data_IF_804981768178
#
_entry.id   IF_804981768178
#
_cell.length_a   1.000
_cell.length_b   1.000
_cell.length_c   1.000
_cell.angle_alpha   90.00
_cell.angle_beta   90.00
_cell.angle_gamma   90.00
#
_symmetry.space_group_name_H-M   'P 1'
#
loop_
_entity.id
_entity.type
_entity.pdbx_description
1 polymer ?
#
# COMPACT_ATOMS: atom_id res chain seq x y z
N UNK A 1 12.81 70.62 -16.05
CA UNK A 1 11.54 70.50 -15.33
C UNK A 1 11.10 70.14 -16.79
N UNK A 2 10.17 68.91 -16.33
CA UNK A 2 9.17 68.42 -17.02
C UNK A 2 8.51 66.92 -16.43
N UNK A 3 7.44 66.68 -15.60
CA UNK A 3 6.86 65.97 -14.97
C UNK A 3 5.76 64.79 -15.82
N UNK A 4 6.00 64.03 -15.81
CA UNK A 4 5.41 62.68 -16.73
C UNK A 4 4.47 62.33 -15.12
N UNK A 5 3.27 62.19 -15.83
CA UNK A 5 2.27 61.68 -15.32
C UNK A 5 2.32 60.27 -15.63
N UNK A 6 2.10 59.15 -15.02
CA UNK A 6 1.93 58.08 -15.23
C UNK A 6 0.40 57.53 -14.87
N UNK A 7 -0.73 57.55 -15.70
CA UNK A 7 -1.70 56.91 -15.24
C UNK A 7 -2.19 55.43 -14.48
N UNK A 8 -2.18 55.26 -13.49
CA UNK A 8 -2.47 53.50 -13.23
C UNK A 8 -3.89 53.53 -13.35
N UNK A 9 -3.95 52.76 -14.44
CA UNK A 9 -5.63 51.94 -14.70
C UNK A 9 -5.50 50.78 -13.69
N UNK A 10 -6.23 50.73 -13.35
CA UNK A 10 -6.76 49.33 -12.25
C UNK A 10 -7.58 48.42 -12.97
N UNK A 11 -6.97 47.49 -13.15
CA UNK A 11 -7.41 46.21 -13.59
C UNK A 11 -8.13 45.48 -12.42
N UNK A 12 -9.46 45.27 -12.39
CA UNK A 12 -10.33 44.65 -11.38
C UNK A 12 -10.36 43.03 -12.37
N UNK A 13 -9.76 42.51 -11.52
CA UNK A 13 -9.70 40.92 -11.55
C UNK A 13 -10.63 39.96 -10.61
N UNK A 14 -11.95 39.55 -11.13
CA UNK A 14 -13.03 38.99 -10.26
C UNK A 14 -12.51 37.84 -10.24
N UNK A 15 -12.46 37.62 -8.48
CA UNK A 15 -11.20 36.97 -7.48
C UNK A 15 -12.97 36.22 -7.37
N UNK A 16 -14.56 35.88 -7.50
CA UNK A 16 -15.18 35.39 -7.17
C UNK A 16 -15.97 33.89 -7.46
N UNK A 17 -15.23 33.12 -8.36
CA UNK A 17 -15.82 31.97 -7.61
C UNK A 17 -15.06 31.41 -7.46
N UNK A 18 -13.62 31.14 -7.18
CA UNK A 18 -12.63 30.31 -6.22
C UNK A 18 -12.67 30.23 -4.62
N UNK A 19 -13.81 31.49 -4.42
CA UNK A 19 -13.70 31.38 -2.79
C UNK A 19 -15.00 30.34 -2.57
N UNK A 20 -16.01 30.00 -3.53
CA UNK A 20 -17.01 29.06 -3.05
C UNK A 20 -17.08 27.83 -3.23
N UNK A 21 -15.71 27.05 -3.69
CA UNK A 21 -15.21 26.48 -4.05
C UNK A 21 -14.42 25.64 -2.48
N UNK A 22 -13.94 26.55 -2.12
CA UNK A 22 -12.89 25.92 -0.70
C UNK A 22 -14.07 25.59 0.57
N UNK A 23 -15.00 26.73 0.65
CA UNK A 23 -16.57 26.09 1.41
C UNK A 23 -16.81 25.13 1.50
N UNK A 24 -17.12 24.52 0.55
CA UNK A 24 -18.33 23.62 0.14
C UNK A 24 -17.30 22.60 0.68
N UNK A 25 -15.80 22.08 0.88
CA UNK A 25 -15.28 21.16 0.80
C UNK A 25 -14.27 20.98 2.36
N UNK A 26 -14.71 22.56 3.15
CA UNK A 26 -14.55 22.86 5.02
C UNK A 26 -15.89 21.90 5.77
N UNK A 27 -16.67 21.78 5.30
CA UNK A 27 -17.52 20.90 6.40
C UNK A 27 -17.76 19.84 6.64
N UNK A 28 -16.84 18.64 5.78
CA UNK A 28 -16.82 17.41 6.29
C UNK A 28 -15.79 17.15 6.73
N UNK A 29 -15.06 17.84 7.89
CA UNK A 29 -14.16 17.46 8.58
C UNK A 29 -14.67 17.90 10.24
N UNK A 30 -15.62 17.13 10.46
CA UNK A 30 -15.78 17.14 11.71
C UNK A 30 -15.23 16.20 12.92
N UNK A 31 -14.03 16.48 13.57
CA UNK A 31 -13.47 15.58 14.23
C UNK A 31 -14.47 14.86 15.27
N UNK A 32 -14.95 13.48 14.40
CA UNK A 32 -15.88 12.49 15.76
C UNK A 32 -14.48 12.07 16.52
N UNK A 33 -14.51 12.40 17.60
CA UNK A 33 -13.48 11.75 18.48
C UNK A 33 -13.77 9.90 18.28
N UNK A 34 -12.25 9.03 18.34
CA UNK A 34 -12.52 7.62 17.66
C UNK A 34 -13.24 6.98 19.49
N UNK A 35 -14.69 6.63 18.85
CA UNK A 35 -15.07 5.88 20.17
C UNK A 35 -14.41 4.53 19.82
N UNK A 36 -14.41 4.21 21.20
CA UNK A 36 -13.35 2.75 21.45
C UNK A 36 -14.62 1.46 20.61
N UNK A 37 -14.06 1.15 19.19
CA UNK A 37 -15.18 0.50 18.40
C UNK A 37 -15.28 -0.90 19.10
N UNK A 38 -16.42 -1.15 19.63
CA UNK A 38 -16.74 -2.65 19.69
C UNK A 38 -16.38 -4.05 19.31
N UNK A 39 -15.74 -4.62 19.74
CA UNK A 39 -15.02 -6.03 19.08
C UNK A 39 -16.51 -6.75 18.17
N UNK A 40 -16.20 -5.95 16.42
CA UNK A 40 -17.08 -6.38 15.23
C UNK A 40 -17.04 -8.15 14.81
N UNK A 41 -17.59 -8.72 15.13
CA UNK A 41 -17.42 -9.94 15.00
C UNK A 41 -17.87 -10.35 13.13
N UNK A 42 -17.60 -10.30 12.52
CA UNK A 42 -17.87 -10.97 11.06
C UNK A 42 -18.06 -12.34 10.51
N UNK A 43 -19.10 -12.74 10.22
CA UNK A 43 -19.79 -13.83 9.21
C UNK A 43 -18.46 -13.57 7.98
N UNK A 44 -17.74 -14.90 7.74
CA UNK A 44 -17.13 -15.46 6.75
C UNK A 44 -18.20 -14.85 5.31
N UNK A 45 -17.89 -13.80 4.24
CA UNK A 45 -18.61 -13.44 3.18
C UNK A 45 -18.45 -14.27 2.21
N UNK A 46 -19.11 -15.48 1.49
CA UNK A 46 -18.17 -15.67 0.57
C UNK A 46 -18.51 -14.87 -0.86
N UNK A 47 -17.16 -14.95 -1.73
CA UNK A 47 -16.80 -14.19 -2.32
C UNK A 47 -17.97 -13.71 -3.60
N UNK A 48 -18.32 -13.17 -3.72
CA UNK A 48 -19.73 -12.95 -5.31
C UNK A 48 -19.16 -12.87 -6.17
N UNK A 49 -17.58 -13.00 -6.78
CA UNK A 49 -16.83 -13.41 -7.59
C UNK A 49 -15.87 -14.31 -8.08
N UNK A 50 -16.88 -15.04 -8.84
CA UNK A 50 -16.23 -16.34 -9.22
C UNK A 50 -14.68 -16.19 -9.65
N UNK A 51 -13.88 -17.85 -9.54
CA UNK A 51 -12.78 -17.82 -10.19
C UNK A 51 -12.54 -17.44 -11.84
N UNK A 52 -12.03 -17.20 -12.27
CA UNK A 52 -11.90 -16.98 -13.71
C UNK A 52 -10.46 -18.13 -14.06
N UNK A 53 -9.90 -17.87 -15.49
CA UNK A 53 -8.87 -18.60 -15.88
C UNK A 53 -7.59 -18.12 -15.41
N UNK A 54 -7.36 -16.92 -14.99
CA UNK A 54 -6.45 -16.65 -14.35
C UNK A 54 -6.63 -16.30 -12.92
N UNK A 55 -7.40 -15.89 -12.02
CA UNK A 55 -7.49 -16.18 -10.64
C UNK A 55 -8.59 -17.16 -9.90
N UNK A 56 -8.09 -17.50 -8.89
CA UNK A 56 -8.70 -18.27 -7.79
C UNK A 56 -8.95 -17.36 -6.90
N UNK A 57 -10.50 -16.96 -6.65
CA UNK A 57 -10.68 -16.46 -5.07
C UNK A 57 -10.33 -17.03 -4.08
N UNK A 58 -10.06 -16.32 -3.39
CA UNK A 58 -9.33 -16.96 -1.70
C UNK A 58 -10.42 -16.43 -0.72
N UNK A 59 -10.56 -14.77 -0.76
CA UNK A 59 -11.10 -14.57 0.40
C UNK A 59 -11.65 -13.14 0.11
N UNK A 60 -12.72 -12.76 0.76
CA UNK A 60 -13.38 -11.46 0.68
C UNK A 60 -13.53 -11.06 2.47
N UNK A 61 -13.16 -9.44 2.25
CA UNK A 61 -13.62 -9.22 3.85
C UNK A 61 -13.82 -7.94 3.48
N UNK A 62 -15.42 -7.56 4.53
CA UNK A 62 -16.00 -6.14 4.24
C UNK A 62 -15.68 -5.31 5.35
N UNK A 63 -16.00 -4.48 5.97
CA UNK A 63 -16.01 -3.76 6.97
C UNK A 63 -14.86 -3.77 7.68
N UNK A 64 -13.36 -3.42 7.67
CA UNK A 64 -12.64 -3.04 8.38
C UNK A 64 -12.74 -2.29 9.24
N UNK A 65 -11.68 -2.20 9.82
CA UNK A 65 -11.73 -0.91 11.58
C UNK A 65 -11.74 0.33 10.65
N UNK A 66 -11.11 0.88 9.42
CA UNK A 66 -11.57 1.74 9.15
C UNK A 66 -12.18 2.48 7.64
N UNK A 67 -13.34 3.38 7.44
CA UNK A 67 -13.96 3.33 6.01
C UNK A 67 -12.79 3.93 4.94
N UNK A 68 -11.86 3.72 5.18
CA UNK A 68 -10.69 4.71 4.29
C UNK A 68 -10.25 4.00 3.66
N UNK A 69 -9.38 4.43 2.58
CA UNK A 69 -8.54 3.66 1.22
C UNK A 69 -7.47 2.54 2.19
N UNK A 70 -7.51 1.45 1.38
CA UNK A 70 -6.99 0.27 1.85
C UNK A 70 -5.75 0.45 0.49
N UNK A 71 -4.43 0.11 1.16
CA UNK A 71 -3.62 0.60 0.62
C UNK A 71 -2.28 -0.89 0.13
N UNK A 72 -2.68 -1.60 1.51
CA UNK A 72 -1.76 -2.85 1.15
C UNK A 72 -2.44 -3.67 1.99
N UNK A 73 -1.59 -5.31 2.12
CA UNK A 73 -1.88 -6.33 3.00
C UNK A 73 -0.89 -7.89 3.06
N UNK A 74 -0.77 -8.21 4.27
CA UNK A 74 0.40 -9.44 4.27
C UNK A 74 -0.19 -10.78 5.04
N UNK A 75 0.28 -11.51 5.14
CA UNK A 75 -0.23 -12.47 6.13
C UNK A 75 0.85 -13.44 6.83
N UNK A 76 0.45 -13.55 7.98
CA UNK A 76 1.55 -14.83 8.49
C UNK A 76 0.47 -16.16 8.34
N UNK A 77 0.62 -17.50 9.39
CA UNK A 77 0.50 -18.60 9.17
C UNK A 77 -1.20 -18.16 10.18
N UNK A 78 -1.69 -17.47 10.35
CA UNK A 78 -2.05 -17.15 11.71
C UNK A 78 -3.37 -16.33 10.96
N UNK A 79 -3.12 -14.85 10.30
CA UNK A 79 -3.53 -13.68 10.31
C UNK A 79 -3.24 -13.35 8.75
N UNK A 80 -4.77 -12.46 8.55
CA UNK A 80 -4.54 -11.55 7.40
C UNK A 80 -3.89 -9.97 8.27
N UNK A 81 -2.82 -9.10 7.67
CA UNK A 81 -2.99 -7.83 7.86
C UNK A 81 -3.14 -6.48 6.92
N UNK A 82 -4.45 -5.95 7.16
CA UNK A 82 -5.07 -4.96 6.26
C UNK A 82 -4.51 -3.49 6.68
N UNK A 83 -3.73 -3.18 5.88
CA UNK A 83 -3.40 -1.37 5.87
C UNK A 83 -4.17 -0.30 5.17
N UNK A 84 -4.68 0.54 6.28
CA UNK A 84 -5.77 1.63 5.85
C UNK A 84 -4.88 3.28 5.46
N UNK A 85 -5.30 3.79 5.34
CA UNK A 85 -5.31 5.32 5.26
C UNK A 85 -5.89 6.04 5.97
N UNK A 86 -6.27 6.45 7.15
CA UNK A 86 -7.47 6.89 8.17
C UNK A 86 -7.45 8.60 7.69
N UNK A 87 -7.00 9.44 6.95
CA UNK A 87 -7.01 10.34 6.27
C UNK A 87 -6.11 10.72 5.44
N UNK A 88 -6.56 11.03 4.60
CA UNK A 88 -5.52 11.50 3.33
C UNK A 88 -4.49 12.69 4.01
N UNK A 89 -3.32 12.15 2.92
CA UNK A 89 -1.70 13.03 3.06
C UNK A 89 -1.16 12.94 4.29
N UNK A 90 -1.74 12.45 5.28
CA UNK A 90 -1.19 12.76 7.21
C UNK A 90 -0.16 11.78 7.34
N UNK A 91 0.16 10.63 6.31
CA UNK A 91 0.91 9.60 7.04
C UNK A 91 -0.17 9.02 8.21
N UNK A 92 -1.05 8.90 8.39
CA UNK A 92 -1.64 8.00 9.86
C UNK A 92 -2.50 7.18 8.86
N UNK A 93 -2.28 5.97 9.71
CA UNK A 93 -2.64 4.48 9.04
C UNK A 93 -3.26 4.06 10.53
N UNK A 94 -4.09 3.01 10.01
CA UNK A 94 -4.63 1.81 10.72
C UNK A 94 -4.28 0.13 9.90
N UNK A 95 -3.82 -0.95 10.98
CA UNK A 95 -4.39 -2.12 10.31
C UNK A 95 -4.72 -2.94 11.04
N UNK A 96 -5.80 -3.09 10.25
CA UNK A 96 -6.87 -4.24 10.57
C UNK A 96 -6.27 -5.53 10.53
N UNK A 97 -6.53 -6.82 11.84
CA UNK A 97 -5.91 -7.85 12.10
C UNK A 97 -7.21 -8.79 11.81
N UNK A 98 -7.54 -10.13 10.90
CA UNK A 98 -8.68 -10.55 10.52
C UNK A 98 -7.82 -12.41 10.71
N UNK A 99 -8.28 -13.28 11.12
CA UNK A 99 -7.89 -14.51 11.59
C UNK A 99 -7.60 -15.01 9.85
N UNK A 100 -6.65 -16.21 10.28
CA UNK A 100 -6.64 -16.45 8.67
C UNK A 100 -6.97 -17.94 8.53
N UNK A 101 -7.46 -18.54 9.37
CA UNK A 101 -8.09 -19.71 8.94
C UNK A 101 -9.60 -20.13 9.76
N UNK A 102 -10.57 -20.17 10.07
CA UNK A 102 -12.16 -20.50 10.53
C UNK A 102 -13.30 -20.27 9.76
N UNK A 103 -13.94 -21.73 9.81
CA UNK A 103 -15.55 -20.64 9.33
C UNK A 103 -16.23 -20.49 10.40
N UNK A 104 -16.76 -19.30 9.70
CA UNK A 104 -17.75 -18.05 10.89
C UNK A 104 -16.75 -17.14 11.26
N UNK A 105 -17.60 -16.46 12.31
CA UNK A 105 -17.40 -15.08 12.90
C UNK A 105 -16.06 -15.04 13.48
N UNK A 106 -15.56 -13.77 12.31
CA UNK A 106 -13.77 -13.30 12.46
C UNK A 106 -14.08 -11.72 13.77
N UNK A 107 -13.09 -12.27 14.80
CA UNK A 107 -13.05 -10.93 15.70
C UNK A 107 -11.73 -10.49 14.70
N UNK A 108 -12.21 -8.82 14.17
CA UNK A 108 -11.26 -7.93 14.14
C UNK A 108 -10.97 -7.12 15.30
N UNK A 109 -9.31 -6.93 15.08
CA UNK A 109 -8.62 -6.00 16.15
C UNK A 109 -7.97 -5.13 15.28
N UNK A 110 -7.80 -4.50 16.02
CA UNK A 110 -6.56 -2.78 15.13
C UNK A 110 -5.78 -2.46 15.80
N UNK A 111 -4.54 -1.86 15.01
CA UNK A 111 -3.51 -1.19 15.72
C UNK A 111 -3.39 0.26 15.01
N UNK A 112 -3.35 1.23 15.59
CA UNK A 112 -3.00 2.73 15.01
C UNK A 112 -1.15 2.74 14.80
N UNK A 113 -0.83 3.83 13.25
CA UNK A 113 -0.05 3.93 13.62
C UNK A 113 -0.13 5.79 13.08
N UNK A 114 0.37 6.46 13.49
CA UNK A 114 0.67 7.97 13.41
C UNK A 114 2.03 8.38 12.70
N UNK A 115 2.06 8.59 12.08
CA UNK A 115 2.90 9.86 10.89
C UNK A 115 4.01 8.96 10.26
N UNK A 116 3.45 7.60 9.47
CA UNK A 116 3.89 6.82 9.11
C UNK A 116 4.02 6.81 7.49
N UNK A 117 3.42 7.04 6.90
CA UNK A 117 3.54 7.17 5.45
C UNK A 117 2.08 6.79 4.67
N UNK A 118 2.29 7.11 2.97
CA UNK A 118 1.23 6.16 2.62
C UNK A 118 0.78 4.68 2.65
N UNK A 119 2.13 4.18 3.14
CA UNK A 119 1.64 2.51 3.48
C UNK A 119 1.47 1.10 2.12
N UNK A 120 2.07 1.90 0.67
CA UNK A 120 2.17 1.50 -0.50
C UNK A 120 2.72 -0.44 -0.45
N UNK A 121 3.02 -0.61 0.66
CA UNK A 121 3.77 -1.90 0.70
C UNK A 121 3.55 -2.01 2.62
N UNK A 122 2.84 -3.07 2.91
CA UNK A 122 2.84 -4.00 4.28
C UNK A 122 3.56 -5.17 4.19
N UNK A 123 4.07 -5.61 5.11
CA UNK A 123 4.97 -7.13 4.97
C UNK A 123 4.84 -7.58 6.44
N UNK A 124 5.75 -8.98 6.51
CA UNK A 124 6.19 -9.36 7.43
C UNK A 124 7.53 -10.43 7.47
N UNK A 125 7.77 -10.19 8.24
CA UNK A 125 9.52 -11.25 8.78
C UNK A 125 8.70 -11.95 9.79
N UNK A 126 9.13 -13.29 10.38
CA UNK A 126 9.19 -14.31 11.34
C UNK A 126 10.38 -14.22 11.91
N UNK A 127 10.50 -14.23 13.32
CA UNK A 127 11.69 -14.03 14.06
C UNK A 127 11.81 -14.73 15.20
N UNK A 128 12.01 -15.99 15.44
CA UNK A 128 11.70 -16.54 16.74
C UNK A 128 10.15 -17.58 17.21
N UNK A 129 9.16 -17.34 16.07
CA UNK A 129 7.67 -17.18 16.57
C UNK A 129 7.20 -16.52 16.15
N UNK A 130 7.96 -15.41 16.17
CA UNK A 130 7.02 -14.42 16.54
C UNK A 130 7.19 -13.12 15.20
N UNK A 131 5.91 -12.98 14.77
CA UNK A 131 5.63 -12.03 13.40
C UNK A 131 6.02 -10.75 13.54
N UNK A 132 6.85 -9.81 12.79
CA UNK A 132 7.11 -8.51 12.76
C UNK A 132 6.61 -8.09 11.27
N UNK A 133 5.66 -6.88 11.77
CA UNK A 133 5.10 -5.93 10.93
C UNK A 133 5.84 -5.31 10.13
N UNK A 134 5.46 -4.60 8.46
CA UNK A 134 7.01 -3.91 8.05
C UNK A 134 6.32 -2.96 7.36
N UNK A 135 6.70 -1.53 7.06
CA UNK A 135 6.05 -0.71 6.52
C UNK A 135 6.73 0.31 6.56
N UNK A 136 6.50 1.75 6.04
CA UNK A 136 7.35 2.77 5.40
C UNK A 136 6.79 3.92 6.86
N UNK A 137 7.95 4.78 7.66
CA UNK A 137 7.33 5.73 8.56
C UNK A 137 8.47 6.71 8.93
N UNK A 138 7.91 7.23 9.31
CA UNK A 138 8.47 8.61 9.92
C UNK A 138 8.45 9.83 8.87
N UNK A 139 7.11 9.57 8.33
CA UNK A 139 6.56 11.10 7.50
C UNK A 139 6.68 12.52 8.68
N UNK A 140 6.30 13.61 7.91
CA UNK A 140 6.18 14.89 8.40
C UNK A 140 5.15 15.59 7.71
N UNK A 141 4.15 15.46 8.60
CA UNK A 141 2.87 16.44 8.35
C UNK A 141 2.56 15.82 6.62
N UNK A 142 2.77 14.67 6.34
CA UNK A 142 2.19 14.16 4.65
C UNK A 142 2.26 12.93 4.98
N UNK A 143 2.49 11.99 3.95
CA UNK A 143 2.13 10.58 3.41
C UNK A 143 3.78 9.90 3.13
N UNK A 144 4.14 10.60 2.90
CA UNK A 144 6.33 10.30 2.56
C UNK A 144 6.93 9.85 3.87
N UNK A 145 7.27 8.84 3.38
CA UNK A 145 8.01 7.76 4.31
C UNK A 145 9.20 8.24 4.35
N UNK A 146 10.03 8.25 5.54
CA UNK A 146 11.74 8.64 5.47
C UNK A 146 12.50 7.71 6.09
N UNK A 147 11.56 6.62 6.56
CA UNK A 147 12.31 5.33 6.92
C UNK A 147 11.49 4.51 6.76
N UNK A 148 11.80 3.02 7.19
CA UNK A 148 11.16 2.03 7.50
C UNK A 148 11.54 1.45 8.33
N UNK A 149 9.95 0.52 9.49
CA UNK A 149 9.59 0.41 10.48
C UNK A 149 9.30 -1.04 10.66
N UNK A 150 9.70 -2.25 11.83
CA UNK A 150 9.70 -3.27 12.12
C UNK A 150 9.01 -3.09 13.29
N UNK A 151 7.80 -3.91 13.60
CA UNK A 151 7.18 -3.74 14.88
C UNK A 151 6.54 -4.43 14.74
N UNK A 152 5.98 -4.64 16.15
CA UNK A 152 4.76 -6.39 16.79
C UNK A 152 3.45 -5.85 16.78
N UNK A 153 2.61 -6.64 16.32
CA UNK A 153 1.34 -5.93 16.01
C UNK A 153 0.43 -6.51 17.66
N UNK A 154 0.34 -5.15 17.89
CA UNK A 154 -0.12 -5.08 19.17
C UNK A 154 -2.19 -4.47 19.14
N UNK A 155 -2.73 -5.56 19.53
CA UNK A 155 -4.16 -4.80 20.09
C UNK A 155 -4.40 -3.47 20.56
N UNK A 156 -5.43 -2.82 19.78
CA UNK A 156 -5.79 -1.34 20.17
C UNK A 156 -4.69 -0.15 20.86
N UNK A 157 -3.41 -0.50 20.07
CA UNK A 157 -2.38 0.67 20.40
C UNK A 157 -2.15 0.97 19.36
N UNK A 158 -1.88 2.25 19.73
CA UNK A 158 -1.14 2.95 18.66
C UNK A 158 0.52 3.26 18.65
N UNK A 159 1.07 3.27 17.88
CA UNK A 159 2.58 4.12 16.92
C UNK A 159 2.81 5.09 17.12
N UNK A 160 3.72 5.67 17.14
CA UNK A 160 3.67 7.21 16.37
C UNK A 160 5.58 7.80 15.99
N UNK A 161 5.07 7.92 14.72
CA UNK A 161 6.61 8.07 13.83
C UNK A 161 6.98 6.64 13.04
N UNK A 162 7.27 5.79 14.06
CA UNK A 162 8.21 4.46 13.49
C UNK A 162 8.16 3.13 14.74
N UNK A 163 8.08 2.18 14.28
CA UNK A 163 7.97 1.10 15.27
C UNK A 163 9.19 1.25 16.07
N UNK A 164 9.83 -0.11 16.46
CA UNK A 164 10.59 -0.68 17.49
C UNK A 164 11.87 -0.67 16.81
N UNK A 165 12.04 -1.16 15.61
CA UNK A 165 13.08 -1.29 14.61
C UNK A 165 12.36 0.22 13.37
N UNK A 166 13.94 0.99 12.97
CA UNK A 166 13.99 1.67 12.00
C UNK A 166 14.52 1.83 11.48
N UNK A 167 15.13 1.70 10.13
CA UNK A 167 15.72 2.40 9.51
C UNK A 167 15.84 3.44 8.67
N UNK A 168 16.24 4.37 7.98
CA UNK A 168 17.14 5.27 7.31
C UNK A 168 17.67 4.68 6.50
N UNK A 169 17.27 5.13 5.04
CA UNK A 169 17.79 4.07 3.63
C UNK A 169 18.53 5.05 2.84
N UNK A 170 20.16 4.94 2.98
CA UNK A 170 20.90 5.74 2.27
C UNK A 170 20.82 4.62 0.53
N UNK A 171 20.72 5.44 -0.28
CA UNK A 171 21.34 5.32 -1.67
C UNK A 171 22.58 4.87 -1.68
N UNK A 172 22.37 3.41 -2.04
CA UNK A 172 24.05 2.52 -2.14
C UNK A 172 24.77 3.53 -2.90
N UNK A 173 24.55 4.36 -3.66
CA UNK A 173 25.75 4.77 -5.06
C UNK A 173 25.93 6.11 -4.55
N UNK A 174 25.11 6.99 -3.99
CA UNK A 174 25.02 8.81 -3.84
C UNK A 174 25.18 9.01 -2.27
N UNK A 175 25.33 8.01 -1.51
CA UNK A 175 25.26 7.76 -0.12
C UNK A 175 23.87 8.53 0.83
N UNK A 176 23.08 9.41 -0.21
CA UNK A 176 22.17 9.83 0.26
C UNK A 176 20.65 9.27 0.93
N UNK A 177 19.94 10.05 2.04
CA UNK A 177 18.99 9.33 2.54
C UNK A 177 17.34 9.49 1.82
N UNK A 178 17.34 8.13 1.40
CA UNK A 178 16.77 7.99 0.43
C UNK A 178 14.83 8.05 0.95
N UNK A 179 13.65 8.98 0.38
CA UNK A 179 12.64 9.15 0.66
C UNK A 179 11.03 8.16 0.04
N UNK A 180 10.41 8.57 0.20
CA UNK A 180 8.94 7.36 -0.38
C UNK A 180 9.25 5.90 -0.18
N UNK A 181 10.05 5.35 0.87
CA UNK A 181 10.41 3.88 1.08
C UNK A 181 9.74 2.86 1.37
N UNK A 182 9.79 1.66 1.13
CA UNK A 182 8.62 0.92 1.27
C UNK A 182 9.64 -0.70 1.44
N UNK A 183 9.48 -1.44 2.26
CA UNK A 183 10.09 -2.83 2.02
C UNK A 183 8.94 -3.94 2.02
N UNK A 184 9.16 -4.75 1.34
CA UNK A 184 9.45 -6.32 1.50
C UNK A 184 10.60 -7.46 1.74
N UNK A 185 9.41 -8.60 2.25
CA UNK A 185 10.34 -9.34 2.60
C UNK A 185 9.86 -11.25 2.14
N UNK A 186 11.03 -11.96 1.92
CA UNK A 186 10.95 -12.90 1.17
C UNK A 186 10.21 -13.67 2.20
N UNK A 187 9.66 -15.01 1.60
CA UNK A 187 8.62 -15.76 2.61
C UNK A 187 9.43 -16.59 4.08
N UNK A 188 10.40 -16.82 3.42
CA UNK A 188 11.65 -17.22 4.63
C UNK A 188 12.09 -16.48 5.30
N UNK A 189 11.74 -15.00 4.95
CA UNK A 189 12.67 -13.86 6.44
C UNK A 189 14.14 -14.30 6.72
N UNK A 190 14.71 -14.17 4.78
CA UNK A 190 16.01 -14.21 5.22
C UNK A 190 16.49 -12.83 4.35
N UNK A 191 15.75 -12.57 3.50
CA UNK A 191 16.22 -11.28 2.40
C UNK A 191 14.89 -10.10 2.39
N UNK A 192 15.14 -8.63 2.78
CA UNK A 192 14.33 -8.03 2.32
C UNK A 192 15.14 -6.94 1.41
N UNK A 193 13.82 -6.71 0.50
CA UNK A 193 13.87 -5.53 -0.46
C UNK A 193 13.42 -4.50 -0.44
N UNK A 194 14.31 -3.03 -0.24
CA UNK A 194 13.51 -1.81 -0.46
C UNK A 194 13.57 -1.14 -1.20
N UNK A 195 12.68 -0.47 -1.32
CA UNK A 195 11.74 0.20 -2.96
C UNK A 195 12.02 1.59 -2.34
N UNK A 196 12.47 2.77 -3.25
CA UNK A 196 12.46 3.98 -3.04
C UNK A 196 12.45 4.64 -4.82
N UNK A 197 12.21 5.98 -4.48
CA UNK A 197 12.68 6.84 -6.01
C UNK A 197 13.70 7.72 -6.03
N UNK A 198 14.55 7.71 -6.95
CA UNK A 198 15.49 8.83 -7.15
C UNK A 198 15.63 9.29 -8.74
N UNK A 199 15.96 10.46 -8.38
CA UNK A 199 15.86 11.10 -9.95
C UNK A 199 14.60 10.34 -11.13
N UNK A 200 13.89 10.62 -10.67
CA UNK A 200 12.42 9.95 -11.45
C UNK A 200 12.60 8.26 -12.11
N UNK A 201 13.55 7.43 -11.29
CA UNK A 201 13.46 6.22 -11.44
C UNK A 201 13.59 5.32 -10.06
N UNK A 202 12.75 4.36 -10.12
CA UNK A 202 12.64 3.25 -9.34
C UNK A 202 13.90 2.74 -8.93
N UNK A 203 14.12 2.62 -7.58
CA UNK A 203 15.21 1.62 -7.48
C UNK A 203 14.44 0.45 -6.04
N UNK A 204 15.43 -0.54 -6.16
CA UNK A 204 15.24 -1.38 -5.37
C UNK A 204 16.69 -1.60 -4.39
N UNK A 205 16.61 -2.38 -3.36
CA UNK A 205 18.01 -2.29 -2.32
C UNK A 205 17.77 -4.05 -1.65
N UNK A 206 18.41 -4.84 -1.86
CA UNK A 206 18.33 -6.13 -1.49
C UNK A 206 19.29 -6.45 -0.07
N UNK A 207 18.49 -6.62 1.13
CA UNK A 207 19.29 -7.05 2.04
C UNK A 207 18.92 -8.35 2.45
N UNK A 208 20.10 -8.83 2.99
CA UNK A 208 20.12 -10.00 3.81
C UNK A 208 19.62 -9.44 5.59
N UNK A 209 18.58 -10.35 5.90
CA UNK A 209 17.77 -10.53 7.27
C UNK A 209 18.59 -10.96 8.20
N UNK A 210 19.04 -10.47 9.02
CA UNK A 210 20.38 -11.42 10.27
C UNK A 210 18.74 -11.48 11.66
N UNK A 211 18.89 -13.10 11.40
CA UNK A 211 17.62 -13.15 12.50
C UNK A 211 15.95 -12.87 12.23
N UNK A 212 15.47 -12.97 10.78
CA UNK A 212 14.68 -12.06 10.33
C UNK A 212 14.06 -10.97 10.69
N UNK A 213 14.92 -9.89 11.06
CA UNK A 213 14.63 -8.88 11.88
C UNK A 213 15.72 -7.60 11.59
N UNK A 214 17.06 -8.03 11.52
CA UNK A 214 17.86 -6.62 11.51
C UNK A 214 18.72 -6.64 9.86
N UNK A 215 18.90 -5.72 9.45
CA UNK A 215 19.75 -5.28 8.30
C UNK A 215 20.41 -4.27 8.64
N UNK A 216 22.23 -4.65 7.47
CA UNK A 216 22.96 -3.19 7.48
C UNK A 216 22.28 -2.28 6.79
N UNK A 217 21.48 -1.31 7.11
CA UNK A 217 20.91 -0.27 5.77
C UNK A 217 22.31 0.56 5.25
N UNK A 218 23.51 0.47 5.30
CA UNK A 218 24.60 1.06 4.34
C UNK A 218 25.00 -0.02 3.34
N UNK A 219 24.95 -1.56 3.82
CA UNK A 219 25.51 -2.47 2.87
C UNK A 219 24.78 -3.81 2.13
N UNK A 220 23.69 -3.05 0.89
CA UNK A 220 22.83 -3.90 0.67
C UNK A 220 23.63 -4.52 -0.31
N UNK A 221 23.27 -6.11 -0.50
CA UNK A 221 24.11 -7.50 -1.34
C UNK A 221 23.79 -6.71 -2.99
N UNK A 222 22.43 -6.09 -2.93
CA UNK A 222 22.33 -5.76 -4.50
C UNK A 222 21.32 -4.10 -4.63
N UNK A 223 21.78 -3.33 -5.57
CA UNK A 223 21.03 -2.18 -6.02
C UNK A 223 20.43 -2.46 -7.26
N UNK A 224 19.40 -2.13 -7.68
CA UNK A 224 18.41 -2.69 -8.85
C UNK A 224 17.53 -1.22 -9.27
N UNK A 225 18.20 -0.93 -10.64
CA UNK A 225 17.24 0.00 -11.11
C UNK A 225 16.30 -0.67 -12.21
N UNK A 226 14.41 0.15 -11.68
CA UNK A 226 13.58 -0.75 -12.79
C UNK A 226 13.52 0.18 -14.32
N UNK A 227 12.98 -0.02 -14.52
CA UNK A 227 12.46 1.62 -16.00
C UNK A 227 10.92 1.32 -14.90
N UNK A 228 10.45 2.85 -14.90
CA UNK A 228 9.42 3.25 -14.51
C UNK A 228 7.83 2.92 -14.75
N UNK A 229 7.39 2.14 -14.29
CA UNK A 229 6.00 1.45 -14.54
C UNK A 229 5.17 1.80 -15.52
N UNK A 230 4.28 1.64 -16.54
CA UNK A 230 3.61 2.57 -17.49
C UNK A 230 1.88 2.86 -16.20
N UNK A 231 1.84 2.43 -15.21
CA UNK A 231 0.12 1.93 -14.65
C UNK A 231 1.36 2.77 -13.04
N UNK A 232 0.02 3.24 -12.68
CA UNK A 232 0.14 2.85 -11.43
C UNK A 232 0.60 1.88 -10.55
N UNK A 233 1.82 2.21 -10.12
CA UNK A 233 2.13 1.00 -8.65
C UNK A 233 1.40 0.97 -7.39
N UNK A 234 1.46 -0.46 -7.36
CA UNK A 234 0.78 -0.72 -6.23
C UNK A 234 0.99 -1.85 -4.95
N UNK A 235 2.12 -1.92 -5.47
CA UNK A 235 2.93 -2.82 -4.18
C UNK A 235 3.81 -3.41 -5.24
N UNK A 236 4.78 -4.63 -4.08
CA UNK A 236 5.85 -5.32 -4.59
C UNK A 236 6.04 -6.39 -3.54
N UNK A 237 6.70 -7.92 -3.76
CA UNK A 237 6.92 -8.80 -3.40
C UNK A 237 8.60 -9.28 -3.29
N UNK A 238 8.94 -10.03 -3.02
CA UNK A 238 10.24 -10.88 -2.56
C UNK A 238 9.91 -12.10 -2.54
N UNK A 239 10.65 -12.48 -3.87
CA UNK A 239 10.76 -14.85 -3.94
C UNK A 239 12.00 -14.89 -4.59
N UNK A 240 12.57 -15.98 -4.24
CA UNK A 240 13.92 -15.82 -3.91
C UNK A 240 14.66 -15.17 -4.68
N UNK A 241 15.49 -14.93 -6.02
CA UNK A 241 16.63 -13.73 -6.74
C UNK A 241 15.36 -12.52 -7.31
N UNK A 242 14.31 -13.09 -7.44
CA UNK A 242 12.88 -11.86 -7.93
C UNK A 242 11.95 -11.24 -7.04
N UNK A 243 12.31 -9.99 -7.79
CA UNK A 243 11.04 -8.78 -7.81
C UNK A 243 9.98 -9.43 -8.30
N UNK A 244 9.12 -9.06 -7.88
CA UNK A 244 7.57 -9.06 -8.35
C UNK A 244 6.74 -7.60 -7.79
N UNK A 245 6.23 -6.87 -9.45
CA UNK A 245 5.19 -5.41 -8.74
C UNK A 245 4.08 -5.99 -9.33
N UNK A 246 3.28 -5.37 -8.82
CA UNK A 246 1.69 -5.15 -8.85
C UNK A 246 1.02 -4.02 -9.54
N UNK A 247 0.68 -3.42 -10.30
CA UNK A 247 0.57 -2.42 -11.23
C UNK A 247 -1.00 -2.37 -11.88
N UNK A 248 -1.57 -1.29 -11.79
CA UNK A 248 -3.07 -0.99 -12.06
C UNK A 248 -3.46 -0.13 -11.30
N UNK A 249 -4.34 1.13 -12.26
CA UNK A 249 -5.29 2.04 -11.66
C UNK A 249 -6.90 1.61 -11.59
N UNK A 250 -7.55 2.30 -10.30
CA UNK A 250 -8.83 2.00 -10.34
C UNK A 250 -9.58 2.15 -11.86
N UNK A 251 -11.33 1.72 -11.75
CA UNK A 251 -11.87 2.38 -12.56
C UNK A 251 -12.27 3.47 -12.13
N UNK A 252 -11.72 4.78 -13.23
CA UNK A 252 -12.13 6.14 -12.85
C UNK A 252 -13.64 5.99 -13.08
N UNK A 253 -14.50 6.57 -12.21
CA UNK A 253 -15.46 7.36 -12.04
C UNK A 253 -15.27 8.66 -12.24
N UNK A 254 -15.86 9.76 -13.00
CA UNK A 254 -15.55 10.65 -12.25
C UNK A 254 -16.91 11.52 -11.72
N UNK A 255 -15.87 12.42 -10.58
CA UNK A 255 -17.22 12.42 -9.71
C UNK A 255 -18.08 12.06 -8.85
N UNK A 256 -18.33 10.94 -8.01
CA UNK A 256 -18.96 10.26 -7.22
C UNK A 256 -19.38 8.93 -7.33
N UNK A 257 -19.58 8.58 -8.58
CA UNK A 257 -20.23 7.29 -8.92
C UNK A 257 -18.95 6.31 -9.55
N UNK A 258 -19.48 5.10 -9.84
CA UNK A 258 -18.65 4.48 -10.60
C UNK A 258 -19.33 3.90 -12.15
N UNK A 259 -17.90 5.01 -12.73
CA UNK A 259 -18.53 4.52 -14.56
C UNK A 259 -18.36 3.20 -14.64
N UNK A 260 -19.28 2.06 -14.51
CA UNK A 260 -19.33 0.89 -15.00
C UNK A 260 -19.28 0.58 -16.60
N UNK A 261 -19.14 2.16 -16.98
CA UNK A 261 -19.57 1.85 -18.59
C UNK A 261 -17.87 2.07 -19.04
N UNK A 262 -16.84 2.54 -18.53
CA UNK A 262 -15.22 2.86 -18.60
C UNK A 262 -14.81 1.18 -18.54
N UNK A 263 -13.85 0.93 -19.30
CA UNK A 263 -12.85 -0.26 -19.74
C UNK A 263 -12.13 0.02 -18.31
N UNK A 264 -11.67 -0.79 -18.01
CA UNK A 264 -10.97 -1.24 -16.51
C UNK A 264 -9.98 -1.30 -16.90
N UNK A 265 -8.97 -0.71 -16.03
CA UNK A 265 -7.04 -0.85 -16.22
C UNK A 265 -6.60 -2.20 -16.42
N UNK A 266 -6.21 -2.66 -17.33
CA UNK A 266 -5.33 -4.62 -16.94
C UNK A 266 -4.16 -3.81 -15.92
N UNK A 267 -4.67 -5.01 -15.09
CA UNK A 267 -3.46 -5.22 -13.79
C UNK A 267 -2.46 -5.78 -14.60
N UNK A 268 -1.51 -5.10 -14.91
CA UNK A 268 -0.22 -6.17 -14.62
C UNK A 268 0.66 -6.73 -13.30
N UNK A 269 1.20 -7.92 -13.46
CA UNK A 269 2.45 -8.46 -12.42
C UNK A 269 3.49 -8.58 -13.20
N UNK A 270 4.55 -7.87 -12.98
CA UNK A 270 6.28 -8.19 -13.69
C UNK A 270 6.61 -8.96 -12.49
N UNK A 271 7.39 -9.73 -12.92
CA UNK A 271 8.54 -10.37 -12.31
C UNK A 271 9.59 -9.86 -13.01
N UNK A 272 10.49 -9.84 -12.02
CA UNK A 272 12.21 -9.54 -12.45
C UNK A 272 13.11 -10.30 -11.46
N UNK A 273 13.80 -11.24 -12.38
CA UNK A 273 14.99 -11.67 -11.60
C UNK A 273 16.04 -11.09 -11.36
N UNK A 274 17.06 -10.72 -10.06
CA UNK A 274 18.06 -10.23 -10.83
C UNK A 274 19.04 -10.48 -10.15
N UNK A 275 18.82 -11.98 -10.18
CA UNK A 275 20.12 -12.61 -10.25
C UNK A 275 20.90 -12.89 -12.40
N UNK A 276 19.40 -13.08 -13.07
CA UNK A 276 19.85 -13.31 -14.40
C UNK A 276 19.82 -12.27 -15.24
N UNK A 277 18.97 -11.03 -14.64
CA UNK A 277 18.29 -10.01 -15.27
C UNK A 277 16.73 -10.30 -16.19
N UNK A 278 16.58 -11.49 -16.17
CA UNK A 278 15.37 -12.01 -16.94
C UNK A 278 14.34 -11.29 -16.44
N UNK A 279 13.05 -11.18 -17.16
CA UNK A 279 11.57 -10.24 -16.50
C UNK A 279 10.68 -11.03 -17.73
N UNK A 280 9.45 -11.33 -16.69
CA UNK A 280 8.60 -11.45 -17.43
C UNK A 280 7.18 -10.79 -17.10
N UNK A 281 6.24 -10.36 -17.45
CA UNK A 281 5.15 -9.76 -17.52
C UNK A 281 3.86 -10.70 -18.22
N UNK A 282 3.30 -10.55 -17.00
CA UNK A 282 1.90 -10.84 -17.30
C UNK A 282 0.44 -10.14 -16.94
N UNK A 283 -0.88 -9.81 -17.81
CA UNK A 283 -1.80 -9.27 -17.53
C UNK A 283 -2.59 -10.02 -17.07
N UNK A 284 -3.40 -9.53 -15.85
CA UNK A 284 -4.60 -9.76 -15.14
C UNK A 284 -5.70 -9.22 -15.56
N UNK A 285 -6.53 -10.35 -16.39
CA UNK A 285 -7.85 -9.74 -16.85
C UNK A 285 -9.33 -10.08 -15.65
N UNK A 286 -9.07 -11.28 -14.76
CA UNK A 286 -10.22 -11.71 -14.07
C UNK A 286 -10.53 -10.42 -13.06
N UNK A 287 -11.47 -11.13 -12.35
CA UNK A 287 -12.35 -10.04 -11.14
C UNK A 287 -12.90 -8.89 -12.06
N UNK A 288 -13.63 -9.22 -13.20
CA UNK A 288 -14.00 -7.99 -13.76
C UNK A 288 -15.39 -7.23 -13.76
N UNK A 289 -16.22 -8.09 -12.71
CA UNK A 289 -17.10 -7.63 -11.85
C UNK A 289 -17.09 -6.72 -10.85
N UNK A 290 -16.23 -6.61 -10.39
CA UNK A 290 -15.90 -5.72 -9.05
C UNK A 290 -15.87 -4.62 -9.57
N UNK A 291 -16.75 -3.13 -9.27
CA UNK A 291 -16.96 -2.05 -8.72
C UNK A 291 -15.10 -1.75 -8.07
N UNK A 292 -14.99 -0.45 -8.82
CA UNK A 292 -13.64 0.41 -8.43
C UNK A 292 -12.30 -1.05 -9.32
N UNK A 293 -11.97 -1.75 -7.99
CA UNK A 293 -11.26 -3.07 -9.25
C UNK A 293 -9.52 -2.76 -9.48
N UNK A 294 -9.41 -1.91 -8.00
CA UNK A 294 -8.20 -1.70 -7.82
C UNK A 294 -7.45 -2.20 -7.15
N UNK A 295 -5.74 -3.06 -7.75
CA UNK A 295 -5.00 -3.58 -7.20
C UNK A 295 -4.36 -2.86 -6.16
N UNK A 296 -4.13 -3.71 -4.87
CA UNK A 296 -3.88 -2.81 -3.91
C UNK A 296 -3.17 -3.98 -2.71
N UNK A 297 -1.93 -4.43 -3.37
CA UNK A 297 -0.86 -5.54 -2.87
C UNK A 297 -0.88 -6.55 -3.58
N UNK A 298 0.32 -7.18 -3.48
CA UNK A 298 1.05 -8.73 -3.90
C UNK A 298 1.50 -8.84 -2.74
N UNK A 299 1.51 -10.79 -2.76
CA UNK A 299 2.34 -11.77 -1.88
C UNK A 299 2.57 -12.93 -2.88
N UNK A 300 3.97 -13.27 -1.97
CA UNK A 300 4.00 -14.55 -3.15
C UNK A 300 4.95 -15.60 -2.36
N UNK A 301 4.73 -16.36 -1.98
CA UNK A 301 3.75 -17.61 -0.78
C UNK A 301 5.32 -18.58 -1.31
N UNK A 302 5.60 -19.56 -0.07
CA UNK A 302 6.62 -21.01 -0.48
C UNK A 302 5.97 -21.56 -1.93
N UNK A 303 6.35 -22.38 -2.80
CA UNK A 303 6.37 -22.46 -4.32
C UNK A 303 6.01 -21.54 -4.98
N UNK A 304 6.46 -20.46 -5.01
CA UNK A 304 5.84 -19.27 -5.77
C UNK A 304 4.42 -18.82 -5.95
N UNK A 305 3.80 -19.28 -5.38
CA UNK A 305 2.51 -19.49 -5.08
C UNK A 305 1.92 -17.81 -5.05
N UNK A 306 1.68 -16.76 -6.04
CA UNK A 306 1.23 -15.62 -6.30
C UNK A 306 -0.05 -15.07 -6.18
N UNK A 307 -0.19 -14.29 -4.58
CA UNK A 307 -1.46 -13.85 -3.68
C UNK A 307 -1.32 -12.45 -4.59
N UNK A 308 -2.71 -12.01 -4.35
CA UNK A 308 -2.97 -10.26 -5.02
C UNK A 308 -4.23 -9.88 -4.59
N UNK A 309 -4.39 -8.81 -4.30
CA UNK A 309 -5.68 -7.86 -3.32
C UNK A 309 -6.29 -7.22 -4.52
N UNK A 310 -7.44 -7.43 -4.60
CA UNK A 310 -8.17 -6.48 -5.51
C UNK A 310 -9.33 -5.67 -4.33
N UNK A 311 -8.64 -4.23 -3.99
CA UNK A 311 -10.08 -3.39 -3.22
C UNK A 311 -10.99 -2.99 -4.37
N UNK A 312 -12.29 -3.25 -3.67
CA UNK A 312 -13.59 -2.80 -4.33
C UNK A 312 -14.58 -2.14 -3.74
N UNK A 313 -15.87 -1.93 -4.22
CA UNK A 313 -16.78 -1.04 -3.16
C UNK A 313 -16.48 0.40 -3.43
N UNK A 314 -17.44 1.31 -2.83
CA UNK A 314 -16.75 2.77 -2.93
C UNK A 314 -15.86 3.11 -2.25
N UNK A 315 -15.43 4.41 -2.18
CA UNK A 315 -14.25 5.19 -1.51
C UNK A 315 -14.10 5.09 0.06
N UNK A 316 -15.92 5.19 0.93
CA UNK A 316 -15.63 4.95 2.01
C UNK A 316 -16.17 3.73 2.73
N UNK A 317 -16.13 2.67 1.97
CA UNK A 317 -17.00 1.66 2.59
C UNK A 317 -16.19 0.32 0.74
N UNK A 318 -14.89 0.33 1.12
CA UNK A 318 -14.55 -0.80 0.62
C UNK A 318 -14.10 -2.29 1.08
N UNK A 319 -14.16 -3.28 0.22
CA UNK A 319 -14.16 -4.55 0.37
C UNK A 319 -12.05 -4.86 0.02
N UNK A 320 -12.01 -5.91 0.97
CA UNK A 320 -10.52 -6.89 -0.10
C UNK A 320 -11.28 -7.60 -0.30
N UNK A 321 -10.72 -8.40 -1.87
CA UNK A 321 -10.86 -9.45 -2.03
C UNK A 321 -9.91 -10.08 -2.95
N UNK A 322 -9.09 -11.01 -2.19
CA UNK A 322 -7.51 -11.53 -1.78
C UNK A 322 -8.19 -12.79 -3.45
N UNK A 323 -7.11 -12.78 -4.28
CA UNK A 323 -6.93 -14.34 -5.26
C UNK A 323 -5.95 -14.78 -5.51
N UNK A 324 -5.44 -15.26 -5.56
CA UNK A 324 -4.38 -16.62 -6.09
C UNK A 324 -4.13 -16.48 -7.69
N UNK A 325 -2.66 -16.06 -7.97
CA UNK A 325 -3.00 -16.04 -9.47
C UNK A 325 -2.53 -17.41 -9.98
N UNK A 326 -3.03 -18.21 -11.05
CA UNK A 326 -3.26 -19.28 -11.62
C UNK A 326 -2.07 -19.06 -12.64
N UNK A 327 -2.02 -18.04 -13.45
CA UNK A 327 -0.80 -18.01 -14.41
C UNK A 327 0.67 -18.33 -13.54
N UNK A 328 1.21 -18.82 -14.47
CA UNK A 328 3.03 -18.83 -14.12
C UNK A 328 3.37 -17.54 -14.51
N UNK A 329 4.23 -16.76 -13.62
CA UNK A 329 5.15 -15.69 -13.89
C UNK A 329 6.67 -16.24 -14.05
#
# INVERSE_FOLDING_TARGET
>A
MNKIKESYTKKRTNILPILFFILLFGFCFQNNPLKAEAKVVMKDVTPREPSSSDLSVIRKVTKLAAHRWIQSYTMDSKYYYYIQMTSAYTGNLRITRVKYKGLGRYVKDHMDLKNFGHATNLDCSVSNGVTWLWTGSDCKGNDVSRAISGFRYQKNKTLRNHGTIRYKIPDAKSGKYMTNVYPAINHNSTQMAVRYTYSGKQYFQIYNLVNGRFINPRNPVKRICLSATRGDFQGFDLYGSSIYTIEGSPRKSFLLGFDRSRRYQPTKIRRYNYATGSKKTVTISGAKTLSFREPEGIKVLAGGKIYMMYVSNTLTNQSCNIYRVKKRI
#
